data_IF_941767148724
#
_entry.id   IF_941767148724
#
_cell.length_a   1.000
_cell.length_b   1.000
_cell.length_c   1.000
_cell.angle_alpha   90.00
_cell.angle_beta   90.00
_cell.angle_gamma   90.00
#
_symmetry.space_group_name_H-M   'P 1'
#
loop_
_entity.id
_entity.type
_entity.pdbx_description
1 polymer ?
#
# COMPACT_ATOMS: atom_id res chain seq x y z
N UNK A 1 14.67 -13.55 8.84
CA UNK A 1 13.76 -13.71 10.32
C UNK A 1 12.21 -14.33 9.54
N UNK A 2 12.13 -14.73 10.99
CA UNK A 2 10.31 -15.39 10.82
C UNK A 2 9.90 -14.38 10.63
N UNK A 3 8.65 -14.13 10.04
CA UNK A 3 7.62 -13.04 9.84
C UNK A 3 7.00 -13.41 11.02
N UNK A 4 6.47 -12.31 12.02
CA UNK A 4 5.19 -12.77 12.61
C UNK A 4 4.04 -11.81 12.75
N UNK A 5 2.91 -12.36 12.91
CA UNK A 5 1.46 -11.66 13.20
C UNK A 5 1.55 -10.47 14.63
N UNK A 6 1.21 -9.58 13.86
CA UNK A 6 1.31 -8.33 14.57
C UNK A 6 0.18 -7.46 14.61
N UNK A 7 -0.39 -7.14 15.97
CA UNK A 7 -1.46 -6.69 16.28
C UNK A 7 -1.40 -5.50 15.81
N UNK A 8 -1.49 -4.45 15.14
CA UNK A 8 -1.50 -3.44 14.55
C UNK A 8 -2.99 -1.89 15.13
N UNK A 9 -2.33 -1.05 15.42
CA UNK A 9 -3.43 0.29 15.77
C UNK A 9 -3.14 1.00 14.45
N UNK A 10 -4.63 1.24 14.04
CA UNK A 10 -4.94 2.12 12.93
C UNK A 10 -5.01 3.57 13.06
N UNK A 11 -3.56 4.15 12.60
CA UNK A 11 -3.28 5.60 12.66
C UNK A 11 -4.51 6.34 12.47
N UNK A 12 -4.72 5.91 10.50
CA UNK A 12 -5.82 6.40 9.76
C UNK A 12 -6.64 6.02 9.11
N UNK A 13 -7.46 6.54 8.36
CA UNK A 13 -7.98 5.63 7.09
C UNK A 13 -9.14 6.77 6.45
N UNK A 14 -9.11 6.96 4.94
CA UNK A 14 -9.58 7.89 4.20
C UNK A 14 -9.84 7.14 3.16
N UNK A 15 -11.11 7.51 2.24
CA UNK A 15 -11.71 6.97 1.36
C UNK A 15 -10.86 7.76 0.35
N UNK A 16 -10.19 7.34 -0.88
CA UNK A 16 -9.72 8.37 -2.08
C UNK A 16 -10.34 8.31 -2.97
N UNK A 17 -11.23 7.19 -3.51
CA UNK A 17 -12.56 7.45 -4.11
C UNK A 17 -13.43 6.08 -4.17
N UNK A 18 -14.28 6.34 -5.11
CA UNK A 18 -15.42 4.97 -4.88
C UNK A 18 -14.86 3.36 -4.71
N UNK A 19 -14.89 3.22 -3.11
CA UNK A 19 -14.63 1.66 -3.41
C UNK A 19 -13.08 1.72 -3.23
N UNK A 20 -11.76 2.39 -2.77
CA UNK A 20 -11.01 3.12 -3.00
C UNK A 20 -10.62 3.39 -1.46
N UNK A 21 -9.89 2.81 -0.39
CA UNK A 21 -9.25 3.27 0.82
C UNK A 21 -8.33 3.63 0.82
N UNK A 22 -7.85 4.21 1.97
CA UNK A 22 -5.90 4.34 2.64
C UNK A 22 -5.93 4.26 3.61
N UNK A 23 -5.07 3.47 4.37
CA UNK A 23 -5.00 3.15 6.15
C UNK A 23 -3.74 3.37 6.12
N UNK A 24 -2.89 4.02 7.06
CA UNK A 24 -1.86 3.92 7.95
C UNK A 24 -1.91 3.17 9.09
N UNK A 25 -1.13 2.05 9.55
CA UNK A 25 -1.06 1.48 10.38
C UNK A 25 0.38 2.02 11.16
N UNK A 26 0.20 1.80 12.42
CA UNK A 26 1.07 1.75 13.06
C UNK A 26 2.14 0.58 13.39
N UNK A 27 3.09 -0.06 12.99
CA UNK A 27 3.85 -1.41 12.64
C UNK A 27 5.21 -0.56 12.48
N UNK A 28 5.90 -0.11 13.57
CA UNK A 28 7.34 0.54 13.45
C UNK A 28 8.56 -0.36 12.77
N UNK A 29 8.64 -1.95 13.66
CA UNK A 29 9.29 -3.01 12.95
C UNK A 29 8.84 -3.69 11.57
N UNK A 30 7.81 -3.33 11.20
CA UNK A 30 7.55 -4.04 9.16
C UNK A 30 7.73 -2.75 8.90
N UNK A 31 7.07 -0.88 9.09
CA UNK A 31 7.69 -0.33 8.42
C UNK A 31 9.04 0.07 8.21
N UNK A 32 10.13 -0.13 9.21
CA UNK A 32 11.80 -0.16 8.90
C UNK A 32 12.27 -0.90 8.36
N UNK A 33 11.61 -2.64 8.11
CA UNK A 33 12.08 -3.33 7.17
C UNK A 33 11.70 -3.71 5.84
N UNK A 34 10.16 -2.80 5.91
CA UNK A 34 9.71 -3.00 4.27
C UNK A 34 10.35 -2.27 3.17
N UNK A 35 10.80 -2.99 1.78
CA UNK A 35 11.22 -2.69 0.91
C UNK A 35 9.91 -2.74 -0.46
N UNK A 36 10.23 -1.97 -1.39
CA UNK A 36 9.43 -1.34 -2.25
C UNK A 36 9.06 -3.06 -3.42
N UNK A 37 7.97 -2.78 -3.32
CA UNK A 37 7.21 -3.95 -4.24
C UNK A 37 6.80 -4.93 -2.88
N UNK A 38 6.87 -5.07 -1.73
CA UNK A 38 6.53 -6.30 -0.60
C UNK A 38 4.95 -5.51 -0.51
N UNK A 39 4.51 -6.92 0.09
CA UNK A 39 3.11 -6.98 0.83
C UNK A 39 3.03 -7.33 2.05
N UNK A 40 2.07 -6.76 2.71
CA UNK A 40 1.31 -7.68 4.16
C UNK A 40 -0.10 -8.68 3.71
N UNK A 41 0.05 -9.41 4.95
CA UNK A 41 -1.47 -10.02 4.56
C UNK A 41 -1.73 -9.65 6.13
N UNK A 42 -3.02 -9.20 5.73
CA UNK A 42 -4.03 -8.36 6.81
C UNK A 42 -5.50 -9.43 7.04
N UNK A 43 -5.58 -9.63 8.45
CA UNK A 43 -6.24 -10.44 8.68
C UNK A 43 -8.09 -9.71 9.55
N UNK A 44 -9.01 -10.38 8.90
CA UNK A 44 -10.15 -9.72 9.75
C UNK A 44 -10.17 -9.90 10.98
N UNK A 45 -11.03 -9.30 12.30
CA UNK A 45 -10.98 -9.33 13.17
C UNK A 45 -12.19 -10.28 13.39
N UNK A 46 -13.15 -10.69 12.44
CA UNK A 46 -14.25 -11.35 12.23
C UNK A 46 -13.39 -13.36 12.35
N UNK A 47 -13.49 -13.81 13.56
CA UNK A 47 -12.76 -15.34 13.61
C UNK A 47 -13.82 -16.32 12.27
N UNK A 48 -14.60 -15.28 11.92
CA UNK A 48 -15.10 -16.38 11.25
C UNK A 48 -14.44 -16.55 9.54
N UNK A 49 -13.92 -15.35 9.67
CA UNK A 49 -13.32 -15.07 8.58
C UNK A 49 -11.62 -15.65 8.41
N UNK A 50 -11.26 -16.97 8.05
CA UNK A 50 -9.91 -17.47 8.20
C UNK A 50 -8.41 -17.03 7.49
N UNK A 51 -9.06 -16.98 6.61
CA UNK A 51 -7.99 -16.09 5.48
C UNK A 51 -7.13 -14.50 5.13
N UNK A 52 -6.22 -14.47 5.47
CA UNK A 52 -6.09 -12.89 5.22
C UNK A 52 -5.93 -12.60 4.09
N UNK A 53 -5.72 -11.39 4.10
CA UNK A 53 -5.90 -10.34 2.68
C UNK A 53 -4.59 -10.18 2.22
N UNK A 54 -3.65 -10.29 1.03
CA UNK A 54 -2.56 -9.79 0.63
C UNK A 54 -3.35 -8.21 -0.25
N UNK A 55 -2.38 -7.36 0.79
CA UNK A 55 -2.42 -6.37 -0.20
C UNK A 55 -1.09 -5.59 -0.03
N UNK A 56 -0.78 -5.11 -0.99
CA UNK A 56 0.88 -4.78 -1.50
C UNK A 56 0.84 -2.95 -0.43
N UNK A 57 2.28 -2.70 -0.53
CA UNK A 57 2.93 -1.64 0.65
C UNK A 57 2.38 -1.02 0.06
N UNK A 58 1.87 0.72 -0.09
CA UNK A 58 1.91 1.66 -0.63
C UNK A 58 3.03 2.31 0.01
N UNK A 59 3.58 2.60 0.83
CA UNK A 59 4.07 3.14 1.52
C UNK A 59 4.69 2.85 2.76
N UNK A 60 5.92 3.06 3.13
CA UNK A 60 6.33 3.25 4.53
C UNK A 60 7.18 4.24 4.89
N UNK A 61 6.60 4.73 6.16
CA UNK A 61 7.42 5.90 6.80
C UNK A 61 8.32 5.01 7.82
N UNK A 62 9.24 4.95 7.45
CA UNK A 62 9.97 4.79 8.96
C UNK A 62 10.74 5.37 9.96
N UNK A 63 10.48 6.83 9.97
CA UNK A 63 10.80 7.74 10.73
C UNK A 63 9.69 7.33 11.54
N UNK A 64 8.52 7.94 11.43
CA UNK A 64 7.47 7.41 12.50
C UNK A 64 6.75 6.17 12.29
N UNK A 65 7.16 5.51 11.95
CA UNK A 65 6.68 3.58 12.12
C UNK A 65 5.55 3.48 11.72
N UNK A 66 5.41 3.59 10.52
CA UNK A 66 4.20 3.49 9.82
C UNK A 66 4.28 3.07 8.37
N UNK A 67 3.35 1.67 8.42
CA UNK A 67 2.90 1.37 6.88
C UNK A 67 1.01 1.72 6.14
N UNK A 68 1.30 2.11 5.28
CA UNK A 68 0.33 2.85 4.31
C UNK A 68 0.00 1.47 3.80
N UNK A 69 -1.06 1.25 3.34
CA UNK A 69 -1.63 -0.09 2.87
C UNK A 69 -3.24 1.33 2.12
N UNK A 70 -3.32 0.65 0.46
CA UNK A 70 -4.09 1.34 -0.37
C UNK A 70 -4.99 0.12 -1.12
N UNK A 71 -5.96 -0.26 -0.33
CA UNK A 71 -6.93 -1.37 -1.47
C UNK A 71 -8.50 -0.89 -1.89
N UNK A 72 -9.08 -1.99 -2.67
CA UNK A 72 -9.83 -1.66 -3.47
C UNK A 72 -10.73 -2.91 -2.56
N UNK A 73 -12.24 -2.19 -1.91
CA UNK A 73 -13.13 -3.52 -1.70
C UNK A 73 -13.51 -4.50 -2.67
N UNK A 74 -13.31 -5.74 -2.16
CA UNK A 74 -13.47 -6.82 -3.90
C UNK A 74 -14.30 -7.79 -2.42
N UNK A 75 -14.53 -7.96 -1.31
CA UNK A 75 -15.25 -8.98 -0.49
C UNK A 75 -15.50 -8.33 0.27
N UNK A 76 -15.74 -9.50 1.60
CA UNK A 76 -16.10 -9.34 2.54
C UNK A 76 -14.90 -9.10 3.50
N UNK A 77 -13.79 -9.44 3.25
CA UNK A 77 -12.73 -8.77 3.86
C UNK A 77 -12.54 -7.65 3.92
N UNK A 78 -12.07 -7.27 2.81
CA UNK A 78 -11.84 -5.49 2.45
C UNK A 78 -12.95 -4.85 2.82
N UNK A 79 -14.44 -5.34 2.61
CA UNK A 79 -15.53 -4.50 3.42
C UNK A 79 -15.12 -4.19 4.47
N UNK A 80 -14.67 -5.44 5.16
CA UNK A 80 -14.51 -5.13 6.85
C UNK A 80 -13.77 -3.98 7.46
N UNK A 81 -12.39 -4.11 6.67
CA UNK A 81 -11.65 -3.04 6.57
C UNK A 81 -11.93 -1.53 6.28
N UNK A 82 -13.06 -1.44 5.68
CA UNK A 82 -13.37 -0.37 5.07
C UNK A 82 -13.92 0.22 6.33
N UNK A 83 -14.96 -0.41 7.22
CA UNK A 83 -15.56 0.08 8.34
C UNK A 83 -14.41 0.30 9.54
N UNK A 84 -13.63 -0.14 9.62
CA UNK A 84 -12.30 0.18 11.05
C UNK A 84 -12.03 1.72 10.78
N UNK A 85 -12.04 2.39 11.73
CA UNK A 85 -11.48 3.53 12.33
C UNK A 85 -10.15 3.77 13.12
N UNK A 86 -9.42 5.24 12.99
CA UNK A 86 -8.77 5.51 13.85
C UNK A 86 -8.80 4.40 15.55
N UNK A 87 -7.42 4.31 15.64
CA UNK A 87 -8.26 3.52 17.09
C UNK A 87 -8.26 2.16 17.12
N UNK A 88 -8.71 1.86 16.01
CA UNK A 88 -9.13 0.28 15.75
C UNK A 88 -7.65 -0.55 16.04
N UNK A 89 -8.01 -1.54 15.76
CA UNK A 89 -6.62 -2.46 15.45
C UNK A 89 -6.97 -3.69 14.99
N UNK A 90 -5.69 -4.30 14.20
CA UNK A 90 -5.96 -5.35 13.39
C UNK A 90 -4.64 -6.05 13.47
N UNK A 91 -4.55 -7.74 12.70
CA UNK A 91 -3.63 -7.94 12.93
C UNK A 91 -2.90 -8.36 11.65
N UNK A 92 -1.55 -8.11 11.42
CA UNK A 92 -1.07 -7.72 9.91
C UNK A 92 0.05 -8.96 10.36
N UNK A 93 0.84 -9.74 8.94
CA UNK A 93 2.01 -10.16 9.28
C UNK A 93 2.97 -9.75 7.94
N UNK A 94 4.10 -9.52 8.05
CA UNK A 94 4.40 -9.03 7.29
C UNK A 94 5.78 -8.41 7.94
N UNK A 95 6.58 -7.77 6.52
CA UNK A 95 6.02 -7.61 5.03
C UNK A 95 6.59 -8.88 4.46
N UNK A 96 6.00 -9.02 3.36
CA UNK A 96 6.39 -10.74 2.60
C UNK A 96 6.87 -9.94 1.18
N UNK A 97 7.63 -11.27 0.51
CA UNK A 97 7.74 -11.19 -0.61
C UNK A 97 8.73 -10.63 -0.92
N UNK A 98 9.19 -10.96 -2.21
CA UNK A 98 10.51 -10.23 -2.76
C UNK A 98 10.44 -8.54 -3.42
N UNK A 99 11.52 -7.55 -2.95
CA UNK A 99 11.07 -6.49 -3.37
C UNK A 99 11.34 -6.14 -4.90
N UNK A 100 11.03 -5.16 -5.70
CA UNK A 100 11.16 -4.39 -6.87
C UNK A 100 13.15 -4.33 -6.51
N UNK A 101 13.85 -4.76 -7.57
CA UNK A 101 14.75 -4.51 -7.91
C UNK A 101 15.42 -2.83 -7.83
N UNK A 102 16.00 -2.45 -7.53
CA UNK A 102 16.20 -0.87 -7.15
C UNK A 102 17.95 -0.49 -8.22
N UNK A 103 17.55 -0.20 -9.12
CA UNK A 103 18.49 0.51 -10.46
C UNK A 103 18.52 1.95 -10.45
N UNK A 104 19.54 2.41 -10.75
CA UNK A 104 19.87 3.34 -10.94
C UNK A 104 19.90 3.97 -12.41
N UNK A 105 18.83 2.96 -13.32
CA UNK A 105 19.01 3.48 -14.57
C UNK A 105 17.40 4.25 -14.64
N UNK A 106 17.25 4.97 -15.98
CA UNK A 106 16.02 5.95 -16.03
C UNK A 106 14.75 4.53 -16.06
N UNK A 107 13.72 4.79 -15.43
CA UNK A 107 12.90 3.48 -15.02
C UNK A 107 11.37 3.92 -15.54
N UNK A 108 10.45 3.04 -15.96
CA UNK A 108 9.32 3.48 -16.36
C UNK A 108 8.79 2.91 -15.21
N UNK A 109 7.78 3.12 -14.46
CA UNK A 109 6.56 2.39 -13.48
C UNK A 109 5.65 2.58 -13.81
N UNK A 110 4.64 1.20 -14.27
CA UNK A 110 3.26 1.09 -14.84
C UNK A 110 2.85 0.34 -14.47
N UNK A 111 1.58 0.98 -13.75
CA UNK A 111 0.58 0.54 -12.67
C UNK A 111 -0.89 0.87 -13.34
N UNK A 112 -1.86 -0.28 -13.49
CA UNK A 112 -3.44 -0.41 -13.35
C UNK A 112 -4.04 -0.13 -12.16
N UNK A 113 -5.47 0.57 -12.26
CA UNK A 113 -6.36 0.52 -10.91
C UNK A 113 -5.53 0.18 -9.52
N UNK A 114 -5.68 -1.00 -9.32
CA UNK A 114 -5.08 -1.37 -7.34
C UNK A 114 -3.75 -2.01 -7.65
N UNK A 115 -2.97 -2.01 -8.57
CA UNK A 115 -1.43 -1.79 -9.00
C UNK A 115 -0.35 -0.67 -8.73
N UNK A 116 -1.27 0.27 -8.51
CA UNK A 116 -1.00 1.74 -8.45
C UNK A 116 -0.04 2.19 -7.26
N UNK A 117 -0.85 1.47 -6.36
CA UNK A 117 -0.37 2.09 -5.21
C UNK A 117 1.12 1.60 -4.68
N UNK A 118 1.48 0.30 -5.36
CA UNK A 118 2.52 -0.26 -4.83
C UNK A 118 4.13 0.84 -5.55
N UNK A 119 3.40 1.51 -6.34
CA UNK A 119 4.44 2.41 -7.14
C UNK A 119 4.85 3.71 -6.49
N UNK A 120 3.88 3.85 -5.66
CA UNK A 120 4.64 5.03 -4.85
C UNK A 120 5.76 5.01 -3.39
N UNK A 121 5.84 3.91 -3.13
CA UNK A 121 6.93 3.19 -2.56
C UNK A 121 7.99 2.98 -2.99
N UNK A 122 8.15 2.58 -4.80
CA UNK A 122 9.10 2.13 -5.44
C UNK A 122 9.56 3.80 -6.09
N UNK A 123 8.73 4.72 -6.40
CA UNK A 123 8.94 5.90 -6.95
C UNK A 123 9.76 6.76 -5.92
N UNK A 124 9.65 6.57 -4.93
CA UNK A 124 10.36 7.43 -3.73
C UNK A 124 11.79 7.00 -3.58
N UNK A 125 11.57 5.66 -3.53
CA UNK A 125 13.09 5.08 -3.59
C UNK A 125 14.02 4.93 -4.34
N UNK A 126 13.77 5.42 -5.61
CA UNK A 126 14.36 4.83 -7.26
C UNK A 126 14.97 6.32 -6.83
N UNK A 127 16.32 5.95 -7.34
CA UNK A 127 17.62 7.35 -7.56
C UNK A 127 17.80 7.39 -8.53
N UNK A 128 17.13 7.65 -9.55
CA UNK A 128 17.15 7.98 -11.28
C UNK A 128 16.13 8.63 -11.52
N UNK A 129 16.36 9.03 -13.17
CA UNK A 129 15.23 9.80 -13.87
C UNK A 129 14.16 8.06 -13.48
N UNK A 130 12.69 8.77 -13.83
CA UNK A 130 11.46 8.04 -13.48
C UNK A 130 10.49 8.19 -14.07
N UNK A 131 9.30 7.86 -14.88
CA UNK A 131 8.25 8.27 -15.32
C UNK A 131 7.23 7.02 -14.65
N UNK A 132 6.15 7.56 -14.53
CA UNK A 132 5.02 6.43 -13.35
C UNK A 132 3.84 6.67 -14.97
N UNK A 133 3.39 5.88 -15.52
CA UNK A 133 2.61 5.61 -16.63
C UNK A 133 1.40 4.39 -15.69
N UNK A 134 0.33 5.36 -15.37
CA UNK A 134 -0.58 4.68 -14.44
C UNK A 134 -2.24 5.26 -15.37
N UNK A 135 -2.98 3.94 -15.13
CA UNK A 135 -4.24 3.57 -15.92
C UNK A 135 -4.86 3.46 -14.66
N UNK A 136 -6.18 4.29 -15.05
CA UNK A 136 -7.58 4.31 -14.55
C UNK A 136 -8.79 3.61 -15.18
N UNK A 137 -9.81 3.07 -14.28
CA UNK A 137 -11.09 2.80 -15.40
C UNK A 137 -12.04 3.93 -15.39
N UNK A 138 -11.58 5.22 -14.81
CA UNK A 138 -12.62 6.25 -14.83
C UNK A 138 -11.64 7.74 -14.45
N UNK A 139 -12.40 8.25 -14.24
CA UNK A 139 -11.99 10.14 -13.97
C UNK A 139 -10.96 10.11 -12.50
N UNK A 140 -11.32 9.27 -11.45
CA UNK A 140 -10.90 9.36 -10.25
C UNK A 140 -9.53 8.99 -10.47
N UNK A 141 -8.69 9.72 -10.46
CA UNK A 141 -7.24 9.49 -10.64
C UNK A 141 -6.29 9.61 -8.90
N UNK A 142 -6.66 8.55 -8.42
CA UNK A 142 -6.54 8.49 -7.01
C UNK A 142 -4.49 7.95 -6.74
N UNK A 143 -4.15 8.75 -6.23
CA UNK A 143 -2.69 8.84 -6.28
C UNK A 143 -1.79 10.03 -7.02
N UNK A 144 -2.40 10.08 -7.90
CA UNK A 144 -1.40 10.87 -9.27
C UNK A 144 -1.16 11.67 -8.70
N UNK A 145 -1.26 12.87 -8.11
CA UNK A 145 -0.54 14.17 -7.65
C UNK A 145 0.27 13.82 -6.29
N UNK A 146 0.11 12.66 -5.40
CA UNK A 146 1.42 12.11 -4.81
C UNK A 146 2.53 11.75 -5.60
N UNK A 147 1.93 10.67 -6.48
CA UNK A 147 3.23 9.99 -7.43
C UNK A 147 3.74 10.88 -7.88
N UNK A 148 3.49 12.41 -8.44
CA UNK A 148 4.02 13.79 -9.39
C UNK A 148 4.85 14.22 -8.21
N UNK A 149 5.09 14.02 -6.95
CA UNK A 149 6.36 14.40 -6.03
C UNK A 149 7.56 13.79 -6.41
N UNK A 150 7.55 12.50 -6.78
CA UNK A 150 8.59 11.62 -7.02
C UNK A 150 9.20 11.54 -8.55
N UNK A 151 8.11 11.21 -9.54
CA UNK A 151 8.33 11.23 -10.62
C UNK A 151 7.45 11.57 -11.69
N UNK A 152 7.71 12.04 -13.10
CA UNK A 152 6.59 12.18 -14.23
C UNK A 152 5.32 11.29 -14.39
N UNK A 153 4.65 11.99 -14.59
CA UNK A 153 3.38 11.35 -14.26
C UNK A 153 2.42 10.79 -15.63
N UNK A 154 2.43 10.11 -16.15
CA UNK A 154 1.77 9.81 -17.41
C UNK A 154 0.19 8.80 -17.03
N UNK A 155 -1.08 9.51 -17.47
CA UNK A 155 -2.69 9.19 -17.38
C UNK A 155 -2.53 8.43 -18.53
N UNK A 156 -2.79 7.24 -18.74
CA UNK A 156 -3.44 6.31 -19.73
C UNK A 156 -4.81 6.54 -19.61
N UNK A 157 -5.57 6.25 -20.35
CA UNK A 157 -7.40 6.58 -20.59
C UNK A 157 -7.46 4.88 -21.33
#
# INVERSE_FOLDING_TARGET
MAQKKVNAVIHSQEKLAEGIYSMWLDAPEMAKAAAPGQFIAVYTNDQSKLLPRPISICEADKENGRLRIVYRIAGAGTKEFSAYKEGDTLDIMGPLGNGFPLKKKKAFLIGGGIGIPPMLELAKNLDCEKTAVIGYRDKDTFLADELRKYADVVIAT
#
